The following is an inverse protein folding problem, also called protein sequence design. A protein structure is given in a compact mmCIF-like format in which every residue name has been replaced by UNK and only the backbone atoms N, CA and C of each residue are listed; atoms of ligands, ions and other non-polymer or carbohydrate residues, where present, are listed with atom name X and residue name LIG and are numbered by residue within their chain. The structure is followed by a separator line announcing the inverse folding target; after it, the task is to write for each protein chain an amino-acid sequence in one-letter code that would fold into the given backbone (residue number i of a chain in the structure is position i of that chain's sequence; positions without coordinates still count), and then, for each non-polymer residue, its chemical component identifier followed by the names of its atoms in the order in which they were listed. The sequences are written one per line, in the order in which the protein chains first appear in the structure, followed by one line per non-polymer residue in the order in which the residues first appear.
data_IF_339960190784
#
_entry.id   IF_339960190784
#
_cell.length_a   1.000
_cell.length_b   1.000
_cell.length_c   1.000
_cell.angle_alpha   90.00
_cell.angle_beta   90.00
_cell.angle_gamma   90.00
#
_symmetry.space_group_name_H-M   'P 1'
#
loop_
_entity.id
_entity.type
_entity.pdbx_description
1 polymer ?
#
# COMPACT_ATOMS: atom_id res chain seq x y z
N UNK A 1 18.97 17.67 18.46
CA UNK A 1 19.80 18.79 17.04
C UNK A 1 20.12 17.51 15.94
N UNK A 2 19.42 17.27 15.29
CA UNK A 2 19.27 16.18 13.67
C UNK A 2 20.02 17.14 12.67
N UNK A 3 21.17 16.60 12.19
CA UNK A 3 21.84 17.16 10.61
C UNK A 3 21.14 15.65 9.89
N UNK A 4 20.69 16.63 8.98
CA UNK A 4 20.08 15.64 7.74
C UNK A 4 21.19 15.86 6.26
N UNK A 5 22.01 15.46 5.71
CA UNK A 5 22.65 15.41 4.66
C UNK A 5 22.10 14.76 3.51
N UNK A 6 21.68 15.25 2.52
CA UNK A 6 20.80 14.40 0.89
C UNK A 6 22.10 14.01 0.12
N UNK A 7 22.14 12.81 -0.07
CA UNK A 7 22.66 12.35 -2.07
C UNK A 7 22.79 11.19 -1.83
N UNK A 8 21.88 10.90 -3.26
CA UNK A 8 21.63 9.83 -3.64
C UNK A 8 20.82 8.67 -3.25
N UNK A 9 19.26 8.98 -3.48
CA UNK A 9 18.38 8.04 -4.48
C UNK A 9 18.20 6.32 -3.69
N UNK A 10 18.31 6.48 -2.48
CA UNK A 10 17.72 5.01 -1.63
C UNK A 10 16.47 5.52 -0.96
N UNK A 11 15.43 4.59 -0.94
CA UNK A 11 14.50 4.28 -0.27
C UNK A 11 14.66 4.56 1.39
N UNK A 12 13.82 5.31 2.11
CA UNK A 12 13.89 5.22 3.32
C UNK A 12 12.80 4.66 3.52
N UNK A 13 12.69 2.96 3.99
CA UNK A 13 11.49 2.36 4.57
C UNK A 13 11.86 2.66 5.71
N UNK A 14 10.31 3.49 6.11
CA UNK A 14 10.30 3.80 7.40
C UNK A 14 9.45 2.27 8.18
N UNK A 15 10.27 1.73 8.52
CA UNK A 15 9.87 0.78 9.18
C UNK A 15 9.85 1.30 10.52
N UNK A 16 9.06 1.43 11.33
CA UNK A 16 8.56 1.89 12.44
C UNK A 16 9.20 1.37 13.75
N UNK A 17 9.88 1.82 14.76
CA UNK A 17 10.32 0.61 16.11
C UNK A 17 8.91 1.00 16.42
N UNK A 18 8.60 0.00 17.38
CA UNK A 18 7.61 -0.26 18.45
C UNK A 18 7.77 0.15 19.60
N UNK A 19 7.02 1.42 19.53
CA UNK A 19 6.42 2.47 20.94
C UNK A 19 5.82 3.38 20.07
N UNK A 20 4.77 3.01 20.91
CA UNK A 20 3.51 2.60 21.95
C UNK A 20 2.26 2.27 21.10
N UNK A 21 2.39 0.88 22.01
CA UNK A 21 0.99 0.07 21.24
C UNK A 21 0.29 -0.03 20.66
N UNK A 22 -0.02 -0.72 19.54
CA UNK A 22 -1.39 -0.45 19.00
C UNK A 22 -2.65 -0.92 19.95
N UNK A 23 -3.73 -0.30 19.84
CA UNK A 23 -4.70 -0.50 20.92
C UNK A 23 -5.36 -2.15 20.59
N UNK A 24 -5.71 -3.32 21.50
CA UNK A 24 -5.79 -4.54 21.28
C UNK A 24 -5.21 -5.58 20.33
N UNK A 25 -5.58 -6.88 20.56
CA UNK A 25 -5.13 -8.04 20.10
C UNK A 25 -4.88 -8.20 18.95
N UNK A 26 -5.01 -7.35 17.93
CA UNK A 26 -5.05 -7.19 16.66
C UNK A 26 -3.48 -6.98 16.52
N UNK A 27 -2.31 -7.84 16.05
CA UNK A 27 -1.15 -7.30 15.94
C UNK A 27 -0.78 -7.43 14.13
N UNK A 28 -1.13 -5.68 13.62
CA UNK A 28 -0.26 -5.42 12.32
C UNK A 28 0.87 -5.82 12.04
N UNK A 29 0.86 -6.15 9.99
CA UNK A 29 1.95 -6.10 9.59
C UNK A 29 2.55 -4.78 9.29
N UNK A 30 1.65 -3.96 8.70
CA UNK A 30 1.75 -2.60 8.56
C UNK A 30 0.84 -1.84 9.35
N UNK A 31 1.20 -0.57 10.34
CA UNK A 31 0.22 0.43 10.24
C UNK A 31 0.79 1.99 10.00
N UNK A 32 -0.51 2.94 9.86
CA UNK A 32 0.12 4.49 9.86
C UNK A 32 -1.19 5.03 10.33
N UNK A 33 -0.34 6.30 10.87
CA UNK A 33 -1.79 7.48 11.73
C UNK A 33 -2.52 7.75 10.40
N UNK A 34 -3.72 7.83 10.62
CA UNK A 34 -4.60 8.32 9.28
C UNK A 34 -5.44 9.01 9.54
N UNK A 35 -5.95 10.11 9.32
CA UNK A 35 -7.14 11.01 9.90
C UNK A 35 -7.30 11.46 11.39
N UNK A 36 -8.16 10.81 11.90
CA UNK A 36 -8.39 11.08 13.54
C UNK A 36 -7.84 9.58 14.11
N UNK A 37 -7.10 8.83 13.32
CA UNK A 37 -6.99 7.34 13.64
C UNK A 37 -5.90 6.43 13.51
N UNK A 38 -6.21 5.57 13.25
CA UNK A 38 -5.14 4.37 12.60
C UNK A 38 -5.44 3.91 11.39
N UNK A 39 -4.41 3.15 9.97
CA UNK A 39 -5.00 2.09 9.14
C UNK A 39 -4.04 1.26 9.36
N UNK A 40 -4.59 -0.19 9.80
CA UNK A 40 -4.07 -1.07 10.54
C UNK A 40 -4.05 -2.42 9.09
N UNK A 41 -2.87 -3.10 8.61
CA UNK A 41 -2.84 -4.04 7.59
C UNK A 41 -2.30 -5.16 8.06
N UNK A 42 -3.04 -6.15 8.05
CA UNK A 42 -2.23 -7.57 8.21
C UNK A 42 -2.51 -8.65 6.72
N UNK A 43 -1.20 -8.93 7.09
CA UNK A 43 -1.35 -10.63 6.08
C UNK A 43 -0.82 -11.53 6.74
N UNK A 44 -1.46 -12.58 6.44
CA UNK A 44 -1.75 -14.11 6.98
C UNK A 44 -1.16 -15.14 5.96
N UNK A 45 -0.83 -14.73 4.99
CA UNK A 45 -0.51 -15.56 3.48
C UNK A 45 -1.50 -15.79 3.03
N UNK A 46 -1.24 -17.04 2.87
CA UNK A 46 -3.32 -18.45 2.51
C UNK A 46 -4.27 -17.87 3.21
N UNK A 47 -4.15 -17.41 4.36
CA UNK A 47 -5.30 -17.38 5.16
C UNK A 47 -6.23 -16.15 5.18
N UNK A 48 -5.69 -15.27 4.33
CA UNK A 48 -6.37 -13.93 3.89
C UNK A 48 -5.53 -12.43 5.45
N UNK A 49 -5.95 -11.61 5.12
CA UNK A 49 -6.11 -10.24 5.96
C UNK A 49 -6.64 -9.56 6.10
N UNK A 50 -6.30 -8.44 6.38
CA UNK A 50 -7.57 -7.02 6.29
C UNK A 50 -6.83 -5.59 6.68
N UNK A 51 -7.29 -4.71 6.38
CA UNK A 51 -6.93 -3.29 6.14
C UNK A 51 -8.78 -2.82 7.37
N UNK A 52 -8.29 -2.29 8.64
CA UNK A 52 -9.06 -2.19 9.61
C UNK A 52 -8.83 -0.62 9.88
N UNK A 53 -9.59 0.60 9.66
CA UNK A 53 -9.37 1.75 10.29
C UNK A 53 -9.72 1.62 12.16
N UNK A 54 -9.22 1.91 12.42
CA UNK A 54 -9.46 2.59 14.02
C UNK A 54 -9.20 4.02 14.45
N UNK A 55 -10.78 4.26 14.54
CA UNK A 55 -11.04 5.80 14.70
C UNK A 55 -10.23 6.41 16.12
N UNK A 56 -10.34 7.57 16.24
CA UNK A 56 -9.43 7.99 17.59
C UNK A 56 -9.84 7.64 18.93
N UNK A 57 -11.28 7.03 19.09
CA UNK A 57 -11.98 6.50 20.30
C UNK A 57 -11.60 5.21 20.53
N UNK A 58 -10.35 4.34 19.08
CA UNK A 58 -10.46 2.72 19.44
C UNK A 58 -11.38 2.11 19.04
N UNK A 59 -12.47 2.63 17.82
CA UNK A 59 -13.46 1.67 17.31
C UNK A 59 -12.96 1.15 16.02
N UNK A 60 -12.75 0.10 16.04
CA UNK A 60 -12.47 -0.91 14.49
C UNK A 60 -13.90 -1.08 13.58
N UNK A 61 -12.97 -0.24 12.00
CA UNK A 61 -13.99 -0.38 11.14
C UNK A 61 -13.26 -1.28 9.82
N UNK A 62 -13.57 -2.49 9.71
CA UNK A 62 -12.96 -3.23 8.44
C UNK A 62 -13.32 -2.53 7.10
N UNK A 63 -12.14 -2.64 6.80
CA UNK A 63 -12.05 -1.68 5.31
C UNK A 63 -12.32 -2.65 3.95
N UNK A 64 -11.26 -3.57 3.99
CA UNK A 64 -10.74 -4.52 3.41
C UNK A 64 -10.93 -6.03 3.84
N UNK A 65 -11.20 -7.26 3.47
CA UNK A 65 -10.81 -8.74 3.90
C UNK A 65 -9.95 -8.79 2.64
N UNK A 66 -8.51 -8.61 2.59
CA UNK A 66 -7.26 -8.74 2.08
C UNK A 66 -5.92 -8.69 2.33
N UNK A 67 -5.19 -9.47 2.16
CA UNK A 67 -3.65 -9.21 2.84
C UNK A 67 -2.99 -7.84 1.97
N UNK A 68 -2.81 -7.19 3.27
CA UNK A 68 -2.28 -5.89 3.37
C UNK A 68 -0.64 -5.71 3.39
N UNK A 69 -0.05 -5.52 1.94
CA UNK A 69 1.60 -5.71 1.62
C UNK A 69 1.74 -4.05 1.85
N UNK A 70 1.30 -3.25 1.98
CA UNK A 70 2.09 -1.72 2.01
C UNK A 70 0.96 -0.79 2.30
N UNK A 71 0.66 0.36 3.11
CA UNK A 71 0.11 1.59 2.86
C UNK A 71 0.99 2.62 2.82
N UNK A 72 0.46 3.96 2.18
CA UNK A 72 1.55 4.98 1.28
C UNK A 72 0.77 6.11 1.47
N UNK A 73 0.96 7.33 1.82
CA UNK A 73 0.23 8.75 1.87
C UNK A 73 0.00 9.12 0.27
N UNK A 74 -1.10 9.56 0.22
CA UNK A 74 -1.61 10.80 -1.04
C UNK A 74 -2.02 11.87 -0.68
N UNK A 75 -2.25 12.71 -1.46
CA UNK A 75 -2.65 14.70 -0.54
C UNK A 75 -4.19 14.05 0.03
N UNK A 76 -5.13 13.37 0.04
CA UNK A 76 -5.76 13.51 0.13
C UNK A 76 -6.06 11.74 0.82
N UNK A 77 -5.48 11.11 1.19
CA UNK A 77 -5.35 10.20 2.23
C UNK A 77 -4.39 8.71 1.59
N UNK A 78 -4.98 7.89 1.52
CA UNK A 78 -4.05 6.49 1.44
C UNK A 78 -4.05 5.84 0.22
N UNK A 79 -2.81 5.14 -0.42
CA UNK A 79 -3.03 3.99 -1.10
C UNK A 79 -2.08 2.85 -0.53
N UNK A 80 -3.28 1.76 -0.46
CA UNK A 80 -3.37 0.43 -0.29
C UNK A 80 -2.84 -0.32 -1.34
N UNK A 81 -1.74 -1.00 -0.95
CA UNK A 81 -1.15 -2.31 -1.65
C UNK A 81 -1.23 -3.45 -1.17
N UNK A 82 -2.54 -4.35 -1.75
CA UNK A 82 -3.24 -5.36 -1.19
C UNK A 82 -3.07 -6.60 -2.17
N UNK A 83 -2.72 -7.91 -1.61
CA UNK A 83 -2.84 -9.13 -2.91
C UNK A 83 -2.17 -10.25 -2.36
N UNK A 84 -2.99 -11.11 -2.77
CA UNK A 84 -2.33 -12.81 -2.06
C UNK A 84 -2.23 -13.90 -2.83
N UNK A 85 -0.97 -14.38 -2.94
CA UNK A 85 -0.15 -15.17 -3.74
C UNK A 85 -0.70 -16.38 -3.36
N UNK A 86 -0.80 -17.50 -3.67
CA UNK A 86 -0.71 -19.00 -3.37
C UNK A 86 0.37 -19.39 -3.53
N UNK A 87 1.02 -20.04 -2.94
CA UNK A 87 2.53 -20.79 -3.14
C UNK A 87 2.69 -21.69 -4.44
N UNK A 88 1.42 -21.99 -4.85
CA UNK A 88 1.79 -23.09 -6.10
C UNK A 88 1.01 -22.83 -7.33
N UNK A 89 0.55 -21.32 -8.01
CA UNK A 89 0.03 -21.12 -8.70
C UNK A 89 0.47 -19.69 -8.83
N UNK A 90 0.46 -19.34 -10.44
CA UNK A 90 0.26 -18.32 -10.98
C UNK A 90 -0.66 -17.55 -11.16
N UNK A 91 -2.01 -18.31 -10.06
CA UNK A 91 -3.17 -17.63 -9.92
C UNK A 91 -2.89 -16.11 -8.33
N UNK A 92 -2.97 -15.23 -8.49
CA UNK A 92 -3.03 -14.50 -7.27
C UNK A 92 -4.19 -13.22 -7.70
N UNK A 93 -4.47 -12.37 -6.43
CA UNK A 93 -5.42 -10.89 -6.23
C UNK A 93 -4.71 -10.35 -5.96
N UNK A 94 -5.11 -9.34 -6.86
CA UNK A 94 -4.55 -8.02 -5.95
C UNK A 94 -5.29 -6.66 -6.45
N UNK A 95 -5.37 -5.47 -5.72
CA UNK A 95 -5.78 -4.53 -5.70
C UNK A 95 -5.22 -3.66 -5.07
N UNK A 96 -5.37 -2.49 -5.74
CA UNK A 96 -4.89 -1.19 -4.96
C UNK A 96 -6.01 -0.15 -4.60
N UNK A 97 -6.01 -0.22 -3.07
CA UNK A 97 -7.50 -0.07 -2.38
C UNK A 97 -7.08 1.55 -2.01
N UNK A 98 -7.72 2.90 -2.65
CA UNK A 98 -7.40 4.23 -2.12
C UNK A 98 -8.41 4.24 -0.81
N UNK A 99 -7.98 4.98 0.30
CA UNK A 99 -8.46 5.15 1.26
C UNK A 99 -8.75 6.79 1.30
N UNK A 100 -9.72 7.51 1.86
CA UNK A 100 -10.12 8.74 1.99
C UNK A 100 -10.92 9.22 3.20
N UNK A 101 -11.16 10.10 3.43
CA UNK A 101 -12.18 10.51 4.34
C UNK A 101 -12.90 11.54 3.59
N UNK A 102 -13.97 11.57 3.73
CA UNK A 102 -15.19 13.22 3.57
C UNK A 102 -16.07 12.57 4.66
N UNK A 103 -15.82 13.95 5.59
CA UNK A 103 -16.48 14.19 6.61
C UNK A 103 -16.00 13.47 8.16
N UNK A 104 -16.98 12.83 8.47
CA UNK A 104 -16.38 11.85 9.74
C UNK A 104 -16.29 10.39 8.84
N UNK A 105 -16.92 10.59 7.47
CA UNK A 105 -16.73 9.07 7.01
C UNK A 105 -15.58 8.63 6.27
N UNK A 106 -14.83 7.67 6.75
CA UNK A 106 -14.29 6.73 5.95
C UNK A 106 -14.71 6.04 4.63
N UNK A 107 -13.95 6.56 3.38
CA UNK A 107 -14.39 5.72 2.27
C UNK A 107 -12.93 4.76 1.31
N UNK A 108 -13.54 3.79 0.81
CA UNK A 108 -12.85 3.14 0.23
C UNK A 108 -12.83 2.75 -1.59
N UNK A 109 -12.20 2.97 -2.24
CA UNK A 109 -12.31 2.58 -3.99
C UNK A 109 -11.11 1.89 -4.02
N UNK A 110 -11.43 0.73 -4.67
CA UNK A 110 -10.33 -0.31 -5.62
C UNK A 110 -9.94 -0.09 -6.60
N UNK A 111 -9.05 -0.60 -7.33
CA UNK A 111 -8.65 -0.95 -8.93
C UNK A 111 -8.01 -2.45 -8.57
N UNK A 112 -8.48 -3.12 -9.02
CA UNK A 112 -8.25 -4.77 -9.43
C UNK A 112 -6.54 -5.07 -10.19
N UNK A 113 -6.16 -5.76 -9.83
CA UNK A 113 -4.47 -5.53 -10.73
C UNK A 113 -4.61 -6.93 -11.66
N UNK A 114 -4.21 -7.46 -12.60
CA UNK A 114 -3.72 -8.64 -13.09
C UNK A 114 -2.70 -9.24 -12.80
N UNK A 115 -3.14 -9.73 -11.24
CA UNK A 115 -2.73 -10.68 -10.40
C UNK A 115 -1.95 -10.20 -9.26
N UNK A 116 -1.37 -11.11 -8.57
CA UNK A 116 -0.53 -10.83 -7.21
C UNK A 116 0.27 -9.16 -7.15
N UNK A 117 0.22 -8.33 -6.72
CA UNK A 117 1.43 -7.43 -6.52
C UNK A 117 2.65 -8.05 -6.13
N UNK A 118 4.14 -8.30 -6.84
CA UNK A 118 5.25 -8.55 -6.21
C UNK A 118 6.44 -7.25 -5.82
N UNK A 119 6.50 -6.44 -6.38
CA UNK A 119 7.17 -4.96 -5.67
C UNK A 119 5.89 -3.94 -6.51
N UNK A 120 6.41 -2.92 -5.59
CA UNK A 120 5.79 -1.40 -6.21
C UNK A 120 6.92 -0.29 -5.97
N UNK A 121 6.67 0.98 -6.53
CA UNK A 121 7.20 1.64 -6.12
C UNK A 121 6.77 3.30 -6.44
N UNK A 122 6.80 4.52 -5.69
CA UNK A 122 6.13 5.55 -5.65
C UNK A 122 7.00 6.72 -6.81
N UNK A 123 6.36 6.87 -7.88
CA UNK A 123 7.14 7.68 -8.94
C UNK A 123 7.02 9.36 -8.64
N UNK A 124 7.74 10.06 -9.19
CA UNK A 124 7.85 11.28 -8.60
C UNK A 124 6.40 12.11 -9.55
N UNK A 125 6.01 11.60 -10.21
CA UNK A 125 4.23 12.12 -10.99
C UNK A 125 3.49 11.78 -9.63
N UNK A 126 3.38 11.11 -8.52
CA UNK A 126 2.26 10.59 -7.04
C UNK A 126 1.87 9.23 -7.72
N UNK A 127 2.32 8.91 -9.52
CA UNK A 127 1.68 7.21 -9.30
C UNK A 127 2.30 6.45 -9.04
N UNK A 128 1.79 5.27 -8.70
CA UNK A 128 2.30 3.70 -8.21
C UNK A 128 2.70 3.00 -9.23
N UNK A 129 3.22 2.60 -9.40
CA UNK A 129 4.18 1.66 -10.13
C UNK A 129 4.26 0.30 -9.54
N UNK A 130 3.34 -0.71 -9.71
CA UNK A 130 3.02 -1.95 -9.78
C UNK A 130 3.20 -3.37 -10.52
N UNK A 131 4.52 -4.39 -10.09
CA UNK A 131 4.68 -5.31 -11.01
C UNK A 131 3.66 -6.19 -10.23
N UNK A 132 3.52 -6.84 -10.95
CA UNK A 132 2.37 -8.11 -10.17
C UNK A 132 2.79 -9.14 -11.21
N UNK A 133 2.32 -10.57 -11.18
CA UNK A 133 2.39 -11.52 -11.42
C UNK A 133 2.74 -11.69 -12.92
N UNK A 134 1.53 -11.12 -13.64
CA UNK A 134 1.41 -11.16 -15.02
C UNK A 134 1.69 -9.77 -15.72
N UNK A 135 1.76 -8.48 -14.79
CA UNK A 135 1.42 -7.07 -16.20
C UNK A 135 2.75 -6.32 -14.73
N UNK A 136 2.92 -5.18 -15.91
CA UNK A 136 3.45 -3.88 -15.05
C UNK A 136 1.86 -2.63 -14.94
N UNK A 137 1.76 -2.24 -13.60
CA UNK A 137 0.85 -1.50 -13.86
C UNK A 137 0.44 -0.16 -13.24
N UNK A 138 0.38 0.76 -14.00
CA UNK A 138 0.96 2.39 -13.00
C UNK A 138 -0.77 2.95 -13.19
N UNK A 139 -0.79 3.18 -11.58
CA UNK A 139 -1.92 3.65 -10.92
C UNK A 139 -1.86 4.79 -10.57
N UNK A 140 -2.09 5.57 -11.33
CA UNK A 140 -2.15 7.11 -10.44
C UNK A 140 -2.85 7.70 -9.31
N UNK A 141 -2.96 8.60 -8.98
CA UNK A 141 -4.11 8.96 -7.63
C UNK A 141 -5.24 9.52 -8.35
N UNK A 142 -6.27 9.12 -8.17
CA UNK A 142 -7.68 9.64 -8.47
C UNK A 142 -8.25 9.49 -10.10
N UNK A 143 -7.15 8.29 -10.53
CA UNK A 143 -7.04 7.97 -12.30
C UNK A 143 -7.36 6.56 -12.50
N UNK A 144 -7.23 6.30 -13.36
CA UNK A 144 -7.31 5.09 -13.96
C UNK A 144 -6.25 3.83 -14.21
N UNK A 145 -5.84 2.81 -13.92
CA UNK A 145 -5.05 1.85 -13.94
C UNK A 145 -4.92 1.73 -15.34
N UNK A 146 -3.33 1.91 -15.79
CA UNK A 146 -3.39 0.96 -17.01
C UNK A 146 -1.73 0.37 -16.81
N UNK A 147 -1.95 -0.60 -17.45
CA UNK A 147 -0.84 -1.88 -18.34
C UNK A 147 0.51 -0.46 -18.95
N UNK A 148 1.66 -1.23 -18.27
CA UNK A 148 2.89 -0.57 -19.04
C UNK A 148 3.99 -1.86 -19.08
N UNK A 149 4.81 -1.10 -20.24
CA UNK A 149 5.77 -2.24 -20.36
C UNK A 149 7.18 -1.08 -20.15
N UNK A 150 7.71 -1.61 -19.45
CA UNK A 150 9.47 -1.00 -19.03
C UNK A 150 10.28 -1.48 -20.21
N UNK A 151 10.97 -0.16 -20.25
CA UNK A 151 11.78 -0.62 -21.35
C UNK A 151 13.11 -0.58 -20.71
N UNK A 152 13.93 -1.64 -21.10
CA UNK A 152 15.14 -1.66 -20.66
C UNK A 152 15.95 0.03 -20.58
N UNK A 153 17.10 0.18 -19.53
CA UNK A 153 17.14 1.73 -19.75
C UNK A 153 18.69 1.94 -21.26
N UNK A 154 18.02 2.13 -22.14
CA UNK A 154 18.99 2.75 -23.07
C UNK A 154 20.58 3.12 -22.66
N UNK A 155 21.27 2.39 -23.14
CA UNK A 155 22.51 2.17 -22.77
C UNK A 155 23.04 3.32 -23.25
N UNK A 156 23.52 4.52 -23.06
CA UNK A 156 23.78 5.67 -23.70
C UNK A 156 25.60 5.34 -23.89
N UNK A 157 25.30 4.87 -25.09
CA UNK A 157 26.85 4.14 -26.31
C UNK A 157 27.63 5.70 -26.05
N UNK A 158 28.61 5.08 -24.98
CA UNK A 158 29.72 5.95 -24.83
C UNK A 158 31.12 5.17 -25.70
#
# INVERSE_FOLDING_TARGET
MLHATHRDGGLEHLSYTVGIHPPGPIAPTVAVRAFDGWLLGRDHGEFGGELVYRDGNGTDRMLADINIRGIQPIPDGFQVVAGRGFMDSMNGVGSIITVTEQGDTVHTTSVELPGAPTRWHRLASGALLVRTLEKNVLVPVGGEAREVKCRPAQSDGN
#
